data_IF_232104656746
#
_entry.id   IF_232104656746
#
_cell.length_a   1.000
_cell.length_b   1.000
_cell.length_c   1.000
_cell.angle_alpha   90.00
_cell.angle_beta   90.00
_cell.angle_gamma   90.00
#
_symmetry.space_group_name_H-M   'P 1'
#
loop_
_entity.id
_entity.type
_entity.pdbx_description
1 polymer ?
#
# COMPACT_ATOMS: atom_id res chain seq x y z
N UNK A 1 -2.84 -3.76 4.71
CA UNK A 1 -1.77 -3.02 4.44
C UNK A 1 -1.07 -3.04 2.76
N UNK A 2 -1.20 -4.14 1.35
CA UNK A 2 -1.58 -4.05 0.53
C UNK A 2 -1.91 -3.12 -0.34
N UNK A 3 -2.91 -2.91 0.61
CA UNK A 3 -3.48 -1.88 -0.85
C UNK A 3 -3.30 -0.88 -0.33
N UNK A 4 -2.88 -0.59 1.01
CA UNK A 4 -2.63 1.03 1.89
C UNK A 4 -1.11 1.35 1.05
N UNK A 5 0.07 0.17 0.64
CA UNK A 5 0.48 0.56 -0.68
C UNK A 5 0.43 1.22 -1.91
N UNK A 6 -0.65 1.28 -2.10
CA UNK A 6 -1.11 1.20 -3.46
C UNK A 6 -1.77 2.70 -3.59
N UNK A 7 -2.81 2.55 -2.55
CA UNK A 7 -3.32 3.94 -2.54
C UNK A 7 -2.63 5.17 -1.92
N UNK A 8 -1.65 4.68 -0.82
CA UNK A 8 -1.09 5.98 -0.09
C UNK A 8 0.21 5.57 0.36
N UNK A 9 0.79 5.52 -1.01
CA UNK A 9 2.31 5.21 -0.84
C UNK A 9 3.66 6.22 0.08
N UNK A 10 3.10 7.68 0.17
CA UNK A 10 3.86 8.22 1.34
C UNK A 10 3.27 7.81 2.50
N UNK A 11 2.70 7.23 3.26
CA UNK A 11 2.29 7.08 4.42
C UNK A 11 4.04 6.44 4.88
N UNK A 12 4.41 7.18 6.34
CA UNK A 12 5.51 6.45 6.56
C UNK A 12 5.97 4.97 7.21
N UNK A 13 4.64 4.35 7.05
CA UNK A 13 4.56 2.94 7.69
C UNK A 13 3.08 2.47 7.45
N UNK A 14 2.92 1.47 7.14
CA UNK A 14 1.28 0.78 6.77
C UNK A 14 1.21 0.08 7.99
N UNK A 15 1.90 0.34 8.99
CA UNK A 15 0.98 -0.15 10.58
C UNK A 15 -0.37 0.52 10.66
N UNK A 16 -1.40 -0.37 11.44
CA UNK A 16 -2.43 0.31 11.59
C UNK A 16 -2.60 1.44 12.23
N UNK A 17 -1.73 1.45 13.21
CA UNK A 17 -1.50 2.34 14.21
C UNK A 17 -1.38 3.89 13.67
N UNK A 18 0.22 3.47 12.52
CA UNK A 18 0.68 5.05 11.73
C UNK A 18 -0.59 5.28 10.60
N UNK A 19 -0.89 4.04 9.99
CA UNK A 19 -1.79 4.97 9.25
C UNK A 19 -3.51 5.61 10.03
N UNK A 20 -3.53 5.06 11.29
CA UNK A 20 -4.57 6.00 11.80
C UNK A 20 -4.22 7.03 12.51
N UNK A 21 -3.26 7.71 12.55
CA UNK A 21 -2.67 8.41 12.56
C UNK A 21 -2.41 9.34 11.81
N UNK A 22 -2.01 9.16 11.05
CA UNK A 22 -1.67 9.78 9.95
C UNK A 22 -2.65 10.10 8.33
N UNK A 23 -4.03 9.40 8.59
CA UNK A 23 -5.05 9.89 7.71
C UNK A 23 -6.27 10.30 8.68
N UNK A 24 -5.76 10.15 10.01
CA UNK A 24 -7.31 10.33 10.36
C UNK A 24 -8.40 10.27 10.19
N UNK A 25 -9.07 8.90 9.86
CA UNK A 25 -9.80 8.30 9.37
C UNK A 25 -11.47 9.17 10.11
N UNK A 26 -12.29 9.79 8.98
CA UNK A 26 -13.41 10.15 9.39
C UNK A 26 -14.13 9.39 10.09
N UNK A 27 -15.20 9.96 11.26
CA UNK A 27 -16.05 9.22 12.33
C UNK A 27 -15.38 8.38 12.93
N UNK A 28 -13.91 7.88 13.33
CA UNK A 28 -13.26 7.05 14.00
C UNK A 28 -12.61 7.47 15.60
N UNK A 29 -13.48 7.30 16.66
CA UNK A 29 -13.43 7.27 17.59
C UNK A 29 -11.86 7.05 18.11
N UNK A 30 -11.01 8.16 18.93
CA UNK A 30 -9.71 7.85 18.97
C UNK A 30 -9.16 7.15 20.27
N UNK A 31 -10.05 7.04 21.31
CA UNK A 31 -10.45 6.10 22.45
C UNK A 31 -10.82 4.66 22.11
N UNK A 32 -11.74 4.23 21.30
CA UNK A 32 -12.22 3.44 20.62
C UNK A 32 -11.66 2.12 20.60
N UNK A 33 -10.41 3.02 19.28
CA UNK A 33 -9.01 2.51 18.85
C UNK A 33 -7.47 2.06 19.81
N UNK A 34 -7.91 2.04 20.98
CA UNK A 34 -7.39 1.83 22.33
C UNK A 34 -7.53 0.61 23.07
N UNK A 35 -6.80 0.25 23.93
CA UNK A 35 -5.22 0.11 23.54
C UNK A 35 -4.55 -0.68 22.67
N UNK A 36 -3.67 -0.20 21.74
CA UNK A 36 -3.41 -0.96 20.58
C UNK A 36 -2.65 -2.57 20.98
N UNK A 37 -2.75 -3.17 19.68
CA UNK A 37 -2.59 -4.87 20.32
C UNK A 37 -3.64 -5.40 20.64
N UNK A 38 -4.41 -5.01 20.22
CA UNK A 38 -6.11 -5.85 21.07
C UNK A 38 -6.73 -5.70 20.05
N UNK A 39 -7.54 -7.18 19.93
CA UNK A 39 -8.28 -7.43 19.27
C UNK A 39 -9.87 -6.32 18.65
N UNK A 40 -9.94 -6.11 19.33
CA UNK A 40 -11.40 -4.95 19.39
C UNK A 40 -11.16 -3.66 18.94
N UNK A 41 -10.24 -3.17 19.35
CA UNK A 41 -9.29 -1.59 19.10
C UNK A 41 -8.46 -1.55 17.78
N UNK A 42 -7.52 -2.86 17.41
CA UNK A 42 -7.73 -2.91 16.29
C UNK A 42 -8.17 -3.33 14.85
N UNK A 43 -8.90 -4.70 14.94
CA UNK A 43 -10.36 -4.54 14.21
C UNK A 43 -11.48 -2.86 13.77
N UNK A 44 -11.30 -2.77 14.96
CA UNK A 44 -12.42 -1.43 14.67
C UNK A 44 -11.68 -0.32 13.79
N UNK A 45 -9.93 -0.37 14.00
CA UNK A 45 -8.92 0.96 13.33
C UNK A 45 -9.27 0.01 11.31
N UNK A 46 -9.08 -1.30 11.57
CA UNK A 46 -9.05 -1.89 10.28
C UNK A 46 -10.69 -1.79 9.58
N UNK A 47 -11.58 -1.49 10.03
CA UNK A 47 -12.69 -1.10 9.57
C UNK A 47 -12.62 0.17 8.97
N UNK A 48 -12.32 1.18 9.64
CA UNK A 48 -12.65 2.46 9.53
C UNK A 48 -11.34 2.49 7.60
N UNK A 49 -10.28 2.04 7.97
CA UNK A 49 -9.41 1.69 6.75
C UNK A 49 -9.89 0.85 5.91
N UNK A 50 -10.54 0.08 5.70
CA UNK A 50 -11.17 -0.56 5.18
C UNK A 50 -12.60 0.10 3.99
N UNK A 51 -12.77 0.55 4.91
CA UNK A 51 -14.07 1.67 4.37
C UNK A 51 -13.64 2.60 3.75
N UNK A 52 -12.87 3.63 4.13
CA UNK A 52 -11.74 4.47 3.17
C UNK A 52 -11.34 3.95 1.99
N UNK A 53 -10.60 3.03 2.09
CA UNK A 53 -10.22 1.83 0.91
C UNK A 53 -11.15 1.73 -0.30
N UNK A 54 -12.09 1.39 0.10
CA UNK A 54 -13.45 1.20 -0.80
C UNK A 54 -13.98 2.63 -1.04
N UNK A 55 -14.13 3.70 -0.38
CA UNK A 55 -14.38 5.05 -1.01
C UNK A 55 -13.12 5.21 -2.30
N UNK A 56 -11.86 5.05 -1.94
CA UNK A 56 -10.65 5.02 -3.26
C UNK A 56 -11.38 4.49 -4.87
N UNK A 57 -11.25 2.82 -4.19
CA UNK A 57 -11.32 2.03 -5.72
C UNK A 57 -12.40 0.98 -5.14
N UNK A 58 -12.81 0.01 -5.97
CA UNK A 58 -14.27 -0.79 -5.93
C UNK A 58 -13.60 -2.12 -5.06
N UNK A 59 -14.20 -2.80 -4.71
CA UNK A 59 -14.15 -4.06 -3.85
C UNK A 59 -13.28 -5.00 -4.86
N UNK A 60 -13.48 -5.21 -5.85
CA UNK A 60 -12.62 -5.92 -6.93
C UNK A 60 -11.08 -6.03 -7.55
N UNK A 61 -10.69 -4.39 -7.06
CA UNK A 61 -9.36 -3.87 -7.35
C UNK A 61 -9.17 -3.78 -5.86
N UNK A 62 -9.30 -3.67 -4.92
CA UNK A 62 -8.43 -4.33 -3.86
C UNK A 62 -8.28 -5.77 -3.28
N UNK A 63 -8.86 -6.76 -3.98
CA UNK A 63 -9.11 -8.50 -3.86
C UNK A 63 -7.92 -8.57 -4.61
N UNK A 64 -7.81 -8.02 -5.79
CA UNK A 64 -6.75 -8.41 -7.19
C UNK A 64 -5.56 -7.75 -6.15
N UNK A 65 -5.28 -6.29 -5.63
CA UNK A 65 -4.25 -6.21 -4.80
C UNK A 65 -3.67 -6.83 -3.62
N UNK A 66 -4.49 -7.78 -2.76
CA UNK A 66 -4.62 -7.92 -2.00
C UNK A 66 -4.11 -9.43 -2.04
N UNK A 67 -4.35 -10.49 -3.36
CA UNK A 67 -3.52 -11.25 -3.99
C UNK A 67 -2.25 -11.20 -4.89
N UNK A 68 -2.04 -9.82 -5.13
CA UNK A 68 -0.56 -9.56 -5.88
C UNK A 68 0.36 -9.17 -4.58
N UNK A 69 1.75 -9.53 -4.72
CA UNK A 69 2.84 -8.84 -3.97
C UNK A 69 2.37 -7.87 -3.04
N UNK A 70 3.41 -6.66 -2.03
CA UNK A 70 3.13 -6.17 -1.60
C UNK A 70 4.17 -4.97 -2.67
N UNK A 71 3.29 -3.68 -3.41
CA UNK A 71 4.18 -2.97 -4.19
C UNK A 71 5.13 -1.55 -3.22
N UNK A 72 5.73 -1.96 -2.69
CA UNK A 72 6.67 -1.36 -1.62
C UNK A 72 6.60 0.10 -2.53
N UNK A 73 6.63 1.34 -1.39
CA UNK A 73 6.92 2.65 -2.51
C UNK A 73 8.60 2.90 -2.32
N UNK A 74 9.63 2.38 -1.80
CA UNK A 74 10.62 2.51 -1.87
C UNK A 74 11.63 0.87 -0.99
N UNK A 75 12.81 1.19 -1.37
CA UNK A 75 13.69 0.21 -1.49
C UNK A 75 13.76 -0.16 0.26
N UNK A 76 13.38 -1.68 0.48
CA UNK A 76 12.97 -1.43 2.17
C UNK A 76 14.35 -1.53 3.15
N UNK A 77 15.90 -2.34 2.26
CA UNK A 77 16.75 -2.43 2.78
C UNK A 77 17.99 -2.59 2.04
N UNK A 78 19.00 -2.49 2.29
CA UNK A 78 20.28 -2.74 1.33
C UNK A 78 21.05 -1.35 1.07
N UNK A 79 21.87 -0.95 0.57
CA UNK A 79 22.30 -0.06 0.48
C UNK A 79 21.92 1.28 -0.44
N UNK A 80 20.34 1.12 -1.15
CA UNK A 80 19.74 1.95 -1.82
C UNK A 80 18.71 2.01 -0.71
N UNK A 81 18.30 1.36 0.53
CA UNK A 81 17.29 1.62 1.57
C UNK A 81 16.90 3.32 1.30
N UNK A 82 15.02 3.67 1.46
CA UNK A 82 14.72 4.85 1.43
C UNK A 82 14.80 5.39 -0.17
N UNK A 83 15.47 4.64 -0.97
CA UNK A 83 15.13 5.39 -2.44
C UNK A 83 13.93 4.79 -2.91
N UNK A 84 13.62 5.87 -3.75
CA UNK A 84 11.98 5.78 -4.52
C UNK A 84 12.86 4.50 -5.85
N UNK A 85 11.74 3.38 -5.88
CA UNK A 85 12.68 2.75 -7.42
C UNK A 85 12.76 3.93 -8.63
N UNK A 86 12.41 4.34 -9.16
CA UNK A 86 12.29 5.71 -10.33
C UNK A 86 13.65 6.34 -9.87
N UNK A 87 13.89 6.27 -8.39
CA UNK A 87 15.48 7.13 -7.96
C UNK A 87 16.57 6.27 -8.96
N UNK A 88 15.94 5.02 -8.60
CA UNK A 88 17.34 4.15 -9.15
C UNK A 88 17.60 3.82 -10.81
N UNK A 89 19.11 3.20 -10.63
CA UNK A 89 19.19 3.50 -12.39
C UNK A 89 19.06 2.23 -13.03
N UNK A 90 19.13 1.83 -14.24
CA UNK A 90 18.42 0.66 -14.72
C UNK A 90 19.70 -0.67 -13.83
N UNK A 91 20.98 -0.85 -14.45
CA UNK A 91 21.50 -1.65 -13.67
C UNK A 91 21.10 -1.68 -12.27
N UNK A 92 21.11 -1.03 -11.52
CA UNK A 92 20.68 -1.31 -10.08
C UNK A 92 19.43 -1.88 -9.94
N UNK A 93 18.65 -1.15 -10.30
CA UNK A 93 17.18 -1.64 -10.54
C UNK A 93 16.76 -3.13 -11.02
N UNK A 94 17.54 -3.73 -12.14
CA UNK A 94 17.75 -5.21 -12.79
C UNK A 94 18.06 -5.69 -11.72
N UNK A 95 18.94 -5.53 -10.58
CA UNK A 95 19.63 -6.47 -9.79
C UNK A 95 18.62 -6.90 -8.97
N UNK A 96 17.47 -6.03 -8.56
CA UNK A 96 16.53 -6.08 -7.36
C UNK A 96 15.33 -6.85 -8.06
N UNK A 97 15.12 -6.81 -9.60
CA UNK A 97 14.43 -7.57 -9.99
C UNK A 97 14.73 -9.54 -10.32
N UNK A 98 15.63 -9.25 -9.55
CA UNK A 98 15.98 -11.23 -9.00
C UNK A 98 16.02 -11.10 -7.50
N UNK A 99 15.53 -10.29 -6.31
CA UNK A 99 15.83 -10.47 -5.43
C UNK A 99 15.11 -11.66 -4.54
N UNK A 100 14.82 -12.21 -3.86
CA UNK A 100 14.68 -13.54 -2.93
C UNK A 100 13.31 -12.96 -2.00
N UNK A 101 13.55 -11.67 -2.04
CA UNK A 101 11.66 -10.93 -1.15
C UNK A 101 11.02 -11.04 -2.36
N UNK A 102 9.90 -11.43 -2.42
CA UNK A 102 8.71 -11.39 -3.40
C UNK A 102 8.15 -10.19 -3.43
N UNK A 103 7.91 -9.30 -2.56
CA UNK A 103 7.81 -7.62 -2.47
C UNK A 103 8.77 -6.96 -3.10
N UNK A 104 9.85 -6.90 -3.02
CA UNK A 104 11.16 -6.11 -3.69
C UNK A 104 10.96 -6.72 -4.99
N UNK A 105 10.99 -7.77 -5.03
CA UNK A 105 11.50 -8.09 -7.01
C UNK A 105 10.06 -7.76 -7.44
N UNK A 106 9.14 -7.79 -6.81
CA UNK A 106 8.04 -7.33 -7.63
C UNK A 106 7.42 -6.01 -7.82
N UNK A 107 7.87 -5.02 -7.07
CA UNK A 107 7.98 -3.84 -6.91
C UNK A 107 9.37 -3.45 -7.87
N UNK A 108 10.72 -3.61 -8.32
CA UNK A 108 11.46 -3.55 -9.18
C UNK A 108 11.22 -3.70 -10.73
N UNK A 109 10.35 -5.05 -10.58
CA UNK A 109 9.65 -5.65 -11.69
C UNK A 109 8.63 -5.09 -12.56
N UNK A 110 7.53 -3.98 -11.31
CA UNK A 110 6.59 -2.94 -11.65
C UNK A 110 7.37 -1.78 -12.53
N UNK A 111 8.17 -1.23 -11.63
CA UNK A 111 9.30 0.02 -11.93
C UNK A 111 9.81 -0.47 -13.29
N UNK A 112 10.88 -1.12 -13.51
CA UNK A 112 11.16 -1.94 -15.14
C UNK A 112 10.00 -1.85 -16.29
N UNK A 113 8.41 -2.29 -15.60
CA UNK A 113 7.78 -2.21 -16.98
C UNK A 113 6.83 -0.94 -17.46
N UNK A 114 7.04 0.34 -16.21
CA UNK A 114 6.88 1.12 -16.35
C UNK A 114 7.58 2.24 -16.84
N UNK A 115 8.59 1.90 -17.41
CA UNK A 115 9.95 2.41 -17.51
C UNK A 115 9.86 2.12 -19.05
N UNK A 116 8.96 1.07 -19.35
CA UNK A 116 9.14 0.43 -21.26
C UNK A 116 7.91 0.49 -21.29
N UNK A 117 7.25 1.61 -20.36
CA UNK A 117 6.04 2.17 -21.49
C UNK A 117 4.79 0.94 -21.09
N UNK A 118 4.77 0.24 -20.21
CA UNK A 118 3.92 -0.57 -19.88
C UNK A 118 2.31 0.43 -19.20
N UNK A 119 1.37 0.14 -19.67
CA UNK A 119 0.30 1.25 -19.14
C UNK A 119 -0.14 1.27 -17.82
N UNK A 120 -0.13 2.27 -17.21
CA UNK A 120 -0.61 2.15 -15.64
C UNK A 120 -2.08 1.58 -16.04
N UNK A 121 -2.49 0.22 -14.81
CA UNK A 121 -3.76 -0.08 -14.76
C UNK A 121 -4.38 0.93 -14.10
N UNK A 122 -5.32 1.09 -14.94
CA UNK A 122 -6.73 2.38 -14.76
C UNK A 122 -6.93 1.17 -13.20
N UNK A 123 -7.46 2.55 -12.39
CA UNK A 123 -7.82 2.21 -11.44
C UNK A 123 -9.83 2.23 -11.22
N UNK A 124 -10.05 0.96 -11.02
CA UNK A 124 -11.72 0.31 -11.50
C UNK A 124 -12.52 1.64 -10.14
N UNK A 125 -13.28 2.42 -10.58
CA UNK A 125 -14.09 3.34 -9.90
C UNK A 125 -15.04 2.31 -9.08
N UNK A 126 -15.33 2.79 -7.53
CA UNK A 126 -16.45 2.30 -6.76
C UNK A 126 -17.97 2.02 -7.32
N UNK A 127 -18.51 0.72 -7.52
CA UNK A 127 -19.50 0.55 -7.76
C UNK A 127 -20.57 1.23 -6.39
N UNK A 128 -20.03 0.60 -5.41
CA UNK A 128 -20.43 0.64 -4.10
C UNK A 128 -20.83 2.07 -3.56
N UNK A 129 -20.45 2.69 -4.42
CA UNK A 129 -20.74 4.23 -3.93
C UNK A 129 -20.02 4.88 -2.76
N UNK A 130 -20.51 6.23 -1.85
CA UNK A 130 -19.66 6.50 -0.80
C UNK A 130 -20.04 6.14 0.40
N UNK A 131 -19.14 5.14 1.36
CA UNK A 131 -19.62 4.51 2.64
C UNK A 131 -19.49 5.67 3.55
N UNK A 132 -19.86 5.41 4.85
CA UNK A 132 -19.90 6.92 5.63
C UNK A 132 -19.51 5.92 7.00
#
# INVERSE_FOLDING_TARGET
WKCALRLWPDSPSFSNQVLRYWRMPEGLNQTTGLPVHRAFPDAYVTAHHLRDQLNEVGLEQLLAWSAEPGLLPRVPAGADRGRYWSELDDEVLQRYTLDRNEDVRFSAQREVELRNGAASRSRTHPAQGQLL
#
